data_IF_633171580036
#
_entry.id   IF_633171580036
#
_cell.length_a   1.000
_cell.length_b   1.000
_cell.length_c   1.000
_cell.angle_alpha   90.00
_cell.angle_beta   90.00
_cell.angle_gamma   90.00
#
_symmetry.space_group_name_H-M   'P 1'
#
loop_
_entity.id
_entity.type
_entity.pdbx_description
1 polymer ?
#
# COMPACT_ATOMS: atom_id res chain seq x y z
N UNK A 1 30.37 23.97 -9.91
CA UNK A 1 29.00 24.15 -10.12
C UNK A 1 28.60 22.84 -9.89
N UNK A 2 27.65 22.93 -8.37
CA UNK A 2 26.52 21.87 -8.41
C UNK A 2 26.14 21.24 -9.25
N UNK A 3 26.09 19.70 -9.12
CA UNK A 3 25.46 19.04 -10.19
C UNK A 3 24.35 19.08 -9.77
N UNK A 4 23.31 19.46 -11.04
CA UNK A 4 21.64 19.74 -11.30
C UNK A 4 21.50 17.92 -11.27
N UNK A 5 21.37 17.04 -9.64
CA UNK A 5 20.49 16.16 -10.00
C UNK A 5 19.20 16.01 -10.27
N UNK A 6 18.92 14.81 -11.09
CA UNK A 6 17.33 14.31 -11.20
C UNK A 6 16.85 13.98 -9.89
N UNK A 7 15.22 13.74 -10.08
CA UNK A 7 14.67 13.69 -9.00
C UNK A 7 14.59 12.25 -8.50
N UNK A 8 14.03 12.06 -7.56
CA UNK A 8 14.02 10.39 -6.90
C UNK A 8 13.64 9.32 -8.34
N UNK A 9 12.61 9.72 -8.47
CA UNK A 9 11.41 9.14 -9.48
C UNK A 9 12.35 9.12 -10.63
N UNK A 10 13.09 9.40 -11.20
CA UNK A 10 13.92 9.44 -12.40
C UNK A 10 15.20 8.58 -12.49
N UNK A 11 15.46 8.79 -11.58
CA UNK A 11 17.05 7.72 -10.73
C UNK A 11 16.32 6.02 -10.47
N UNK A 12 14.86 5.81 -9.95
CA UNK A 12 14.12 4.78 -9.90
C UNK A 12 13.55 4.26 -11.07
N UNK A 13 14.37 4.67 -12.35
CA UNK A 13 13.52 4.37 -13.64
C UNK A 13 11.63 4.50 -13.61
N UNK A 14 11.19 4.78 -12.57
CA UNK A 14 9.79 5.09 -12.70
C UNK A 14 9.38 6.54 -13.69
N UNK A 15 9.07 6.21 -14.59
CA UNK A 15 8.75 6.99 -16.10
C UNK A 15 6.84 7.31 -16.16
N UNK A 16 6.55 8.44 -15.36
CA UNK A 16 5.74 8.61 -15.81
C UNK A 16 4.99 9.82 -17.06
N UNK A 17 4.62 9.26 -17.70
CA UNK A 17 3.97 9.17 -19.49
C UNK A 17 2.74 10.01 -18.77
N UNK A 18 2.94 11.39 -18.18
CA UNK A 18 1.62 12.40 -18.66
C UNK A 18 1.23 12.86 -19.50
N UNK A 19 0.16 11.86 -20.29
CA UNK A 19 -0.71 12.53 -21.24
C UNK A 19 -2.18 13.53 -21.09
N UNK A 20 -2.02 14.59 -21.35
CA UNK A 20 -2.69 15.55 -21.12
C UNK A 20 -3.36 15.45 -22.22
N UNK A 21 -4.90 14.88 -22.22
CA UNK A 21 -5.90 14.95 -23.17
C UNK A 21 -6.38 16.33 -23.04
N UNK A 22 -5.61 17.34 -23.66
CA UNK A 22 -6.59 18.60 -24.71
C UNK A 22 -7.54 17.85 -25.92
N UNK A 23 -8.86 17.36 -25.58
CA UNK A 23 -9.08 16.90 -26.90
C UNK A 23 -9.24 17.88 -27.69
N UNK A 24 -8.21 17.48 -29.10
CA UNK A 24 -8.68 18.84 -30.18
C UNK A 24 -8.97 17.49 -31.03
N UNK A 25 -9.99 18.13 -32.09
CA UNK A 25 -10.57 17.24 -32.94
C UNK A 25 -11.88 16.64 -32.51
N UNK A 26 -13.08 16.89 -32.41
CA UNK A 26 -14.11 16.45 -33.41
C UNK A 26 -13.71 16.60 -34.68
N UNK A 27 -13.54 15.52 -35.50
CA UNK A 27 -13.35 14.82 -36.92
C UNK A 27 -14.71 14.52 -37.03
N UNK A 28 -16.00 14.34 -37.64
CA UNK A 28 -16.46 13.51 -38.27
C UNK A 28 -15.66 13.06 -39.40
N UNK A 29 -15.78 11.73 -39.89
CA UNK A 29 -16.05 11.15 -41.30
C UNK A 29 -15.70 10.07 -41.81
N UNK A 30 -16.75 9.18 -42.34
CA UNK A 30 -16.82 8.33 -43.68
C UNK A 30 -16.00 6.41 -43.63
N UNK A 31 -16.96 5.88 -43.88
CA UNK A 31 -16.49 5.00 -44.41
C UNK A 31 -15.44 4.19 -45.12
N UNK A 32 -15.79 2.61 -45.02
CA UNK A 32 -14.60 2.04 -45.87
C UNK A 32 -14.96 0.66 -46.05
N UNK A 33 -15.82 0.14 -46.27
CA UNK A 33 -16.17 -1.36 -46.71
C UNK A 33 -14.61 -1.89 -47.44
N UNK A 34 -14.36 -2.90 -47.03
CA UNK A 34 -13.72 -4.16 -47.93
C UNK A 34 -13.64 -5.62 -47.31
N UNK A 35 -13.53 -6.45 -48.01
CA UNK A 35 -14.54 -7.86 -47.98
C UNK A 35 -13.98 -9.30 -47.47
N UNK A 36 -15.10 -10.19 -47.52
CA UNK A 36 -14.56 -11.28 -46.65
C UNK A 36 -13.38 -12.23 -47.53
N UNK A 37 -12.43 -12.65 -46.88
CA UNK A 37 -12.15 -14.02 -46.94
C UNK A 37 -12.22 -14.96 -46.24
N UNK A 38 -12.28 -16.04 -46.65
CA UNK A 38 -12.57 -17.56 -46.11
C UNK A 38 -11.33 -18.31 -45.33
N UNK A 39 -11.37 -18.85 -44.12
CA UNK A 39 -11.60 -20.10 -43.78
C UNK A 39 -11.00 -20.44 -42.47
N UNK A 40 -11.86 -21.33 -41.88
CA UNK A 40 -12.11 -21.49 -40.54
C UNK A 40 -11.18 -22.77 -39.87
N UNK A 41 -10.33 -22.41 -39.38
CA UNK A 41 -9.47 -22.63 -38.54
C UNK A 41 -9.88 -23.15 -37.03
N UNK A 42 -11.02 -24.13 -36.94
CA UNK A 42 -10.97 -24.54 -35.58
C UNK A 42 -10.12 -24.87 -34.53
N UNK A 43 -9.44 -24.41 -33.83
CA UNK A 43 -8.98 -24.56 -32.14
C UNK A 43 -9.65 -23.71 -31.18
N UNK A 44 -9.93 -24.94 -29.97
CA UNK A 44 -9.96 -24.95 -28.57
C UNK A 44 -11.42 -23.88 -28.19
N UNK A 45 -12.94 -24.58 -28.69
CA UNK A 45 -13.43 -23.98 -27.90
C UNK A 45 -12.90 -24.12 -26.09
N UNK A 46 -13.06 -22.85 -25.22
CA UNK A 46 -13.23 -22.79 -23.70
C UNK A 46 -14.17 -23.62 -23.38
N UNK A 47 -14.09 -24.88 -22.20
CA UNK A 47 -15.41 -25.65 -21.71
C UNK A 47 -15.75 -24.35 -21.10
N UNK A 48 -17.38 -24.37 -21.46
CA UNK A 48 -17.85 -23.43 -20.82
C UNK A 48 -18.23 -24.03 -19.47
N UNK A 49 -17.72 -23.10 -18.55
CA UNK A 49 -17.85 -23.45 -16.98
C UNK A 49 -19.42 -23.72 -16.53
N UNK A 50 -19.65 -24.83 -16.09
CA UNK A 50 -21.21 -24.40 -15.62
C UNK A 50 -21.49 -23.23 -14.85
N UNK A 51 -22.43 -22.53 -14.65
CA UNK A 51 -22.73 -21.24 -14.00
C UNK A 51 -22.93 -22.10 -12.28
N UNK A 52 -21.97 -21.74 -11.48
CA UNK A 52 -22.11 -21.95 -10.20
C UNK A 52 -23.64 -21.74 -9.65
N UNK A 53 -25.02 -22.53 -9.34
CA UNK A 53 -25.99 -22.30 -8.96
C UNK A 53 -25.70 -22.05 -7.44
N UNK A 54 -25.26 -20.37 -6.63
CA UNK A 54 -25.28 -20.53 -5.46
C UNK A 54 -27.06 -20.48 -5.37
N UNK A 55 -27.25 -21.42 -4.73
CA UNK A 55 -28.93 -21.37 -3.86
C UNK A 55 -28.49 -20.79 -2.34
N UNK A 56 -28.71 -19.77 -2.37
CA UNK A 56 -28.58 -18.73 -1.15
C UNK A 56 -30.16 -19.67 -0.17
N UNK A 57 -30.09 -20.06 0.51
CA UNK A 57 -30.99 -21.06 1.12
C UNK A 57 -32.17 -19.60 1.57
N UNK A 58 -33.23 -19.80 0.98
CA UNK A 58 -34.01 -18.45 1.62
C UNK A 58 -34.85 -18.80 2.67
N UNK A 59 -33.80 -18.00 4.01
CA UNK A 59 -34.79 -18.33 4.88
C UNK A 59 -36.20 -17.92 5.02
N UNK A 60 -36.99 -18.69 5.51
CA UNK A 60 -38.44 -18.80 5.44
C UNK A 60 -39.03 -17.93 6.76
N UNK A 61 -39.42 -16.76 5.81
CA UNK A 61 -39.78 -15.66 6.89
C UNK A 61 -40.91 -16.12 7.39
N UNK A 62 -40.85 -16.38 8.79
CA UNK A 62 -42.14 -16.97 10.03
C UNK A 62 -42.13 -15.46 10.11
N UNK A 63 -43.43 -15.37 9.82
CA UNK A 63 -44.63 -13.87 10.36
C UNK A 63 -44.48 -14.37 12.19
N UNK A 64 -43.65 -13.71 12.39
CA UNK A 64 -43.79 -12.92 13.61
C UNK A 64 -44.47 -11.71 13.78
N UNK A 65 -45.37 -11.42 14.24
CA UNK A 65 -46.58 -10.08 14.41
C UNK A 65 -45.44 -9.31 14.96
N UNK A 66 -45.98 -7.87 13.78
CA UNK A 66 -44.81 -6.60 13.95
C UNK A 66 -45.62 -6.14 15.36
N UNK A 67 -45.20 -5.93 16.29
CA UNK A 67 -44.43 -4.89 17.65
C UNK A 67 -44.09 -3.52 16.50
N UNK A 68 -44.88 -2.15 16.56
CA UNK A 68 -44.37 -1.17 16.00
C UNK A 68 -42.74 -0.99 15.95
N UNK A 69 -42.21 -1.08 15.10
CA UNK A 69 -40.84 -0.63 15.08
C UNK A 69 -41.16 1.09 15.02
N UNK A 70 -40.73 1.69 16.30
CA UNK A 70 -40.27 2.66 16.29
C UNK A 70 -38.92 2.69 15.60
N UNK A 71 -39.37 3.78 14.46
CA UNK A 71 -38.77 4.35 13.21
C UNK A 71 -37.31 5.18 14.14
N UNK A 72 -36.49 4.46 14.42
CA UNK A 72 -34.70 5.16 14.88
C UNK A 72 -34.61 5.90 13.45
N UNK A 73 -34.72 7.24 13.74
CA UNK A 73 -34.34 8.07 12.83
C UNK A 73 -33.09 7.67 12.09
N UNK A 74 -32.51 7.74 11.21
CA UNK A 74 -30.69 7.51 10.69
C UNK A 74 -30.44 8.72 11.10
N UNK A 75 -28.89 7.60 12.13
CA UNK A 75 -28.41 8.25 12.72
C UNK A 75 -26.82 8.62 11.82
N UNK A 76 -27.10 10.33 11.39
CA UNK A 76 -26.11 10.21 10.61
C UNK A 76 -24.68 10.62 11.67
N UNK A 77 -24.01 9.55 11.51
CA UNK A 77 -22.42 8.96 11.87
C UNK A 77 -22.04 10.59 11.63
N UNK A 78 -21.39 11.29 12.99
CA UNK A 78 -20.27 12.29 12.85
C UNK A 78 -19.42 12.29 11.55
N UNK A 79 -19.45 12.70 10.22
CA UNK A 79 -18.26 13.02 9.31
C UNK A 79 -17.10 13.11 10.26
N UNK A 80 -16.19 12.43 11.03
CA UNK A 80 -15.17 13.03 11.05
C UNK A 80 -14.14 14.09 10.27
N UNK A 81 -13.70 15.21 11.57
CA UNK A 81 -13.34 16.13 10.61
C UNK A 81 -11.53 15.71 9.85
N UNK A 82 -11.60 15.85 8.85
CA UNK A 82 -10.54 16.19 8.25
C UNK A 82 -9.04 15.96 9.56
N UNK A 83 -8.24 15.11 9.59
CA UNK A 83 -7.32 15.73 10.48
C UNK A 83 -5.64 15.16 10.26
N UNK A 84 -4.73 15.99 10.17
CA UNK A 84 -3.36 15.30 10.18
C UNK A 84 -2.70 15.12 11.84
N UNK A 85 -3.93 14.93 13.09
CA UNK A 85 -2.83 15.43 14.29
C UNK A 85 -3.01 13.99 14.90
N UNK A 86 -2.08 13.56 15.88
CA UNK A 86 -1.73 12.42 15.90
C UNK A 86 -0.66 11.93 15.21
N UNK A 87 -0.26 12.47 13.96
CA UNK A 87 0.90 11.55 13.06
C UNK A 87 2.14 12.83 13.33
N UNK A 88 3.36 11.85 13.12
CA UNK A 88 4.58 12.71 12.94
C UNK A 88 5.16 12.26 12.14
N UNK A 89 6.02 13.22 11.76
CA UNK A 89 7.12 12.82 10.25
C UNK A 89 6.29 12.80 9.22
N UNK A 90 5.09 13.01 8.87
CA UNK A 90 4.24 12.96 7.76
C UNK A 90 4.59 13.42 6.67
N UNK A 91 5.38 12.40 6.00
CA UNK A 91 6.39 12.89 4.65
C UNK A 91 5.68 12.30 3.30
N UNK A 92 5.88 12.89 2.09
CA UNK A 92 5.24 12.20 0.84
C UNK A 92 6.85 11.59 0.33
N UNK A 93 7.35 10.37 0.48
CA UNK A 93 8.34 10.01 0.07
C UNK A 93 8.28 10.21 -1.61
N UNK A 94 7.66 9.41 -2.21
CA UNK A 94 7.33 9.69 -4.18
C UNK A 94 6.12 9.64 -4.17
N UNK A 95 5.56 9.79 -5.34
CA UNK A 95 4.19 10.09 -5.69
C UNK A 95 3.29 8.79 -5.36
N UNK A 96 1.88 9.58 -4.74
CA UNK A 96 1.35 8.17 -4.16
C UNK A 96 1.53 7.54 -2.66
N UNK A 97 3.13 8.00 -2.18
CA UNK A 97 3.36 6.45 -1.18
C UNK A 97 3.90 7.95 0.24
N UNK A 98 2.88 7.62 0.77
CA UNK A 98 3.37 8.63 2.00
C UNK A 98 3.83 8.04 3.59
N UNK A 99 4.77 8.20 4.47
CA UNK A 99 5.38 7.73 5.28
C UNK A 99 5.10 8.57 6.67
N UNK A 100 4.87 8.08 7.57
CA UNK A 100 4.46 8.32 9.20
C UNK A 100 4.20 7.91 10.25
N UNK A 101 4.54 8.00 10.99
CA UNK A 101 4.56 7.42 12.89
C UNK A 101 3.11 7.91 13.29
N UNK A 102 2.42 7.29 14.20
CA UNK A 102 1.74 7.60 14.87
C UNK A 102 1.40 7.59 16.50
N UNK A 103 1.02 8.77 17.00
CA UNK A 103 0.70 8.78 18.62
C UNK A 103 -0.61 8.04 18.91
N UNK A 104 -0.02 6.76 19.63
CA UNK A 104 -1.05 6.25 20.52
C UNK A 104 -2.04 5.03 20.07
N UNK A 105 -3.04 4.52 20.25
CA UNK A 105 -3.03 2.74 19.86
C UNK A 105 -3.79 2.88 18.77
N UNK A 106 -4.71 4.48 17.90
CA UNK A 106 -5.67 3.85 17.25
C UNK A 106 -5.15 5.16 16.16
N UNK A 107 -5.05 4.76 15.16
CA UNK A 107 -5.20 5.76 13.67
C UNK A 107 -6.72 6.33 13.48
N UNK A 108 -6.51 7.42 12.78
CA UNK A 108 -7.46 8.17 12.96
C UNK A 108 -8.59 7.76 11.88
N UNK A 109 -9.42 7.62 11.35
CA UNK A 109 -10.15 7.36 10.23
C UNK A 109 -10.62 8.24 9.20
N UNK A 110 -9.94 9.50 9.51
CA UNK A 110 -9.98 11.12 8.47
C UNK A 110 -9.00 11.16 8.48
N UNK A 111 -7.71 10.59 8.37
CA UNK A 111 -6.20 11.15 8.16
C UNK A 111 -6.51 11.99 6.63
N UNK A 112 -5.95 12.88 6.85
CA UNK A 112 -5.85 13.33 5.43
C UNK A 112 -4.03 13.72 5.05
N UNK A 113 -3.94 13.75 3.79
CA UNK A 113 -2.37 14.49 3.65
C UNK A 113 -2.48 16.20 3.58
N UNK A 114 -1.39 16.38 3.12
CA UNK A 114 -1.02 17.85 3.54
C UNK A 114 -1.95 18.81 2.45
N UNK A 115 -2.58 18.42 1.24
CA UNK A 115 -3.08 18.96 0.43
C UNK A 115 -4.63 19.01 0.89
N UNK A 116 -5.10 18.20 1.85
CA UNK A 116 -6.12 17.83 2.63
C UNK A 116 -7.24 16.79 1.64
N UNK A 117 -6.70 15.87 1.37
CA UNK A 117 -7.00 14.29 0.18
C UNK A 117 -6.94 13.50 1.05
N UNK A 118 -7.75 12.41 1.00
CA UNK A 118 -8.30 11.51 1.85
C UNK A 118 -7.35 9.74 1.31
N UNK A 119 -6.30 9.43 2.67
CA UNK A 119 -5.80 8.12 2.14
C UNK A 119 -6.70 6.98 1.37
N UNK A 120 -6.54 6.68 0.59
CA UNK A 120 -7.06 5.77 -0.26
C UNK A 120 -6.57 4.13 0.24
N UNK A 121 -5.90 3.78 0.73
CA UNK A 121 -4.84 2.82 1.41
C UNK A 121 -3.65 2.85 1.90
N UNK A 122 -3.84 2.24 3.38
CA UNK A 122 -2.99 2.23 4.42
C UNK A 122 -2.63 1.46 5.31
N UNK A 123 -1.22 1.29 4.77
CA UNK A 123 -0.57 -0.16 5.87
C UNK A 123 0.04 0.33 7.24
N UNK A 124 -0.94 -0.44 8.27
CA UNK A 124 -0.91 -0.09 9.66
C UNK A 124 -0.27 -1.31 9.91
N UNK A 125 1.29 -0.65 10.78
CA UNK A 125 2.12 -1.26 11.86
C UNK A 125 1.81 -0.77 13.02
N UNK A 126 1.31 -1.80 13.48
CA UNK A 126 1.11 -1.84 15.27
C UNK A 126 2.13 -3.00 15.82
N UNK A 127 2.40 -2.52 16.78
CA UNK A 127 2.90 -2.92 18.22
C UNK A 127 2.50 -3.84 19.09
N UNK A 128 2.34 -4.90 19.64
CA UNK A 128 1.44 -6.55 20.03
C UNK A 128 1.27 -5.50 21.76
N UNK A 129 1.55 -4.45 21.99
CA UNK A 129 1.46 -4.15 23.42
C UNK A 129 0.15 -3.43 23.16
N UNK A 130 0.13 -2.41 21.53
CA UNK A 130 -1.38 -1.70 21.84
C UNK A 130 -2.39 -2.18 21.30
N UNK A 131 -2.75 -3.70 20.52
CA UNK A 131 -3.96 -4.21 20.19
C UNK A 131 -4.02 -5.25 20.72
N UNK A 132 -4.65 -5.35 21.99
CA UNK A 132 -5.54 -6.31 23.03
C UNK A 132 -6.35 -7.24 22.11
N UNK A 133 -5.70 -8.18 22.53
CA UNK A 133 -6.40 -9.82 22.04
C UNK A 133 -5.86 -10.17 20.73
N UNK A 134 -5.36 -9.59 20.21
CA UNK A 134 -4.38 -9.96 18.71
C UNK A 134 -3.60 -10.58 18.82
N UNK A 135 -2.85 -11.43 18.80
CA UNK A 135 -1.60 -12.23 18.36
C UNK A 135 -0.59 -11.78 17.28
N UNK A 136 1.08 -11.91 18.07
CA UNK A 136 2.30 -11.64 17.38
C UNK A 136 2.18 -12.06 16.11
N UNK A 137 2.76 -11.33 14.84
CA UNK A 137 2.53 -11.64 13.41
C UNK A 137 1.32 -11.62 12.98
N UNK A 138 -0.12 -11.38 13.91
CA UNK A 138 -1.45 -10.62 13.16
C UNK A 138 -1.54 -10.42 11.82
N UNK A 139 -2.05 -10.44 11.05
CA UNK A 139 -2.70 -9.47 9.78
C UNK A 139 -4.07 -9.74 9.57
N UNK A 140 -4.60 -8.37 9.38
CA UNK A 140 -5.95 -8.01 8.67
C UNK A 140 -6.00 -7.11 7.71
N UNK A 141 -7.30 -7.83 7.24
CA UNK A 141 -7.10 -6.25 5.67
C UNK A 141 -8.88 -5.92 6.41
N UNK A 142 -8.84 -4.53 6.11
CA UNK A 142 -10.55 -3.96 6.81
C UNK A 142 -10.15 -3.20 5.34
N UNK A 143 -11.54 -3.20 5.01
CA UNK A 143 -12.12 -2.67 4.00
C UNK A 143 -13.48 -1.42 4.20
N UNK A 144 -13.18 -0.11 4.30
CA UNK A 144 -14.74 0.86 4.49
C UNK A 144 -15.25 1.47 3.34
N UNK A 145 -15.85 0.88 1.86
CA UNK A 145 -16.44 0.94 1.19
C UNK A 145 -17.26 2.50 1.43
N UNK A 146 -17.41 2.51 2.37
CA UNK A 146 -18.42 4.20 2.63
C UNK A 146 -17.12 5.41 2.00
N UNK A 147 -16.13 5.20 2.36
CA UNK A 147 -14.85 6.05 2.24
C UNK A 147 -13.87 5.59 0.93
N UNK A 148 -14.35 4.51 0.66
CA UNK A 148 -13.01 3.89 -0.38
C UNK A 148 -11.70 3.89 0.40
N UNK A 149 -11.83 3.10 1.30
CA UNK A 149 -10.13 3.25 2.08
C UNK A 149 -10.08 1.96 1.90
N UNK A 150 -8.54 1.17 2.35
CA UNK A 150 -8.87 -0.08 2.51
C UNK A 150 -7.49 -0.05 3.02
N UNK A 151 -7.20 -0.80 4.46
CA UNK A 151 -6.32 -0.91 5.27
C UNK A 151 -5.95 -2.13 5.92
N UNK A 152 -4.46 -2.47 5.74
CA UNK A 152 -3.81 -3.28 5.95
C UNK A 152 -3.16 -2.85 7.27
N UNK A 153 -3.56 -3.93 8.05
CA UNK A 153 -2.84 -4.04 9.34
C UNK A 153 -1.62 -5.10 9.45
N UNK A 154 -0.66 -4.69 10.14
CA UNK A 154 0.25 -5.98 10.42
C UNK A 154 0.97 -5.35 11.85
N UNK A 155 0.71 -7.03 12.59
CA UNK A 155 1.13 -6.50 13.75
C UNK A 155 2.70 -7.46 13.90
N UNK A 156 3.21 -6.57 14.41
CA UNK A 156 5.00 -6.77 14.59
C UNK A 156 4.84 -8.25 15.38
N UNK A 157 6.13 -9.16 14.84
CA UNK A 157 5.96 -10.25 15.55
C UNK A 157 6.34 -9.77 17.42
N UNK A 158 6.19 -10.45 18.56
CA UNK A 158 7.00 -9.69 19.85
C UNK A 158 8.13 -10.25 19.70
N UNK A 159 9.29 -9.52 19.80
CA UNK A 159 10.86 -10.02 19.32
C UNK A 159 10.72 -11.32 20.73
N UNK A 160 11.21 -12.10 20.47
CA UNK A 160 11.67 -13.23 21.63
C UNK A 160 12.05 -11.57 22.62
N UNK A 161 12.00 -12.43 23.70
CA UNK A 161 12.18 -11.52 24.84
C UNK A 161 13.75 -12.49 25.14
N UNK A 162 14.79 -12.57 24.86
CA UNK A 162 16.06 -13.00 24.51
C UNK A 162 16.63 -12.89 25.97
N UNK A 163 16.48 -13.67 26.74
CA UNK A 163 16.39 -14.12 28.03
C UNK A 163 17.44 -12.62 28.65
N UNK A 164 16.45 -12.19 29.91
CA UNK A 164 16.85 -11.65 30.82
C UNK A 164 18.36 -11.78 31.19
N UNK A 165 19.46 -12.16 31.27
CA UNK A 165 20.85 -12.51 31.86
C UNK A 165 21.38 -11.11 32.61
N UNK A 166 20.94 -11.30 33.57
CA UNK A 166 21.23 -10.03 34.70
C UNK A 166 22.38 -10.03 34.66
N UNK A 167 23.22 -9.13 34.60
CA UNK A 167 24.56 -9.24 34.11
C UNK A 167 25.20 -8.24 32.92
N UNK A 168 24.90 -6.99 33.36
CA UNK A 168 26.29 -5.66 33.42
C UNK A 168 25.84 -5.09 31.95
N UNK A 169 25.73 -4.36 31.95
CA UNK A 169 26.04 -2.96 31.20
C UNK A 169 27.20 -3.07 29.70
N UNK A 170 25.83 -2.43 28.55
CA UNK A 170 26.26 -1.32 27.82
C UNK A 170 25.36 -1.40 27.16
N UNK A 171 24.69 -0.13 27.17
CA UNK A 171 23.95 0.60 25.68
C UNK A 171 24.29 0.40 24.52
N UNK A 172 24.21 -0.50 23.82
CA UNK A 172 24.00 -0.56 22.34
C UNK A 172 22.99 -2.13 21.84
N UNK A 173 21.51 -1.45 22.16
CA UNK A 173 20.54 -2.32 21.66
C UNK A 173 20.68 -1.21 19.39
N UNK A 174 21.14 -2.68 18.87
CA UNK A 174 21.18 -1.92 17.18
C UNK A 174 20.12 -1.42 16.83
N UNK A 175 20.20 -0.27 16.48
CA UNK A 175 19.19 0.75 16.03
C UNK A 175 18.38 0.11 14.81
N UNK A 176 18.59 -0.72 14.04
CA UNK A 176 18.31 -0.92 12.94
C UNK A 176 17.97 -2.24 12.64
N UNK A 177 17.14 -3.10 13.53
CA UNK A 177 16.50 -4.18 13.64
C UNK A 177 14.79 -4.23 12.99
N UNK A 178 15.05 -4.81 11.86
CA UNK A 178 13.81 -5.03 11.12
C UNK A 178 13.09 -6.33 11.77
N UNK A 179 11.57 -6.13 12.13
CA UNK A 179 10.80 -6.84 12.99
C UNK A 179 9.59 -7.62 12.10
N UNK A 180 9.37 -6.88 10.79
CA UNK A 180 8.24 -7.11 10.37
C UNK A 180 9.01 -8.88 9.39
N UNK A 181 7.86 -10.04 9.42
CA UNK A 181 8.40 -11.29 8.80
C UNK A 181 8.48 -10.86 7.40
N UNK A 182 9.18 -11.60 6.42
CA UNK A 182 9.52 -11.97 5.51
C UNK A 182 7.78 -11.83 4.77
N UNK A 183 6.94 -13.09 5.35
CA UNK A 183 5.92 -13.10 4.79
C UNK A 183 4.56 -11.87 5.26
N UNK A 184 4.73 -10.98 5.84
CA UNK A 184 4.27 -9.12 6.18
C UNK A 184 4.70 -8.54 5.06
N UNK A 185 5.91 -8.40 4.88
CA UNK A 185 6.53 -7.96 4.00
C UNK A 185 6.56 -8.24 2.50
N UNK A 186 6.24 -9.45 2.09
CA UNK A 186 5.19 -10.12 1.09
C UNK A 186 3.96 -9.80 0.88
N UNK A 187 3.44 -9.42 1.60
CA UNK A 187 1.67 -9.38 1.82
C UNK A 187 1.60 -7.86 0.98
N UNK A 188 1.98 -7.08 1.85
CA UNK A 188 2.38 -5.30 1.74
C UNK A 188 2.73 -5.14 0.88
N UNK A 189 3.94 -5.90 -0.08
CA UNK A 189 4.33 -5.80 -1.59
C UNK A 189 3.37 -5.87 -2.49
N UNK A 190 2.35 -7.13 -2.15
CA UNK A 190 1.28 -7.27 -3.15
C UNK A 190 -0.28 -6.39 -2.94
N UNK A 191 -0.33 -5.95 -1.47
CA UNK A 191 -0.86 -5.01 -1.60
C UNK A 191 -0.78 -3.74 -2.12
N UNK A 192 0.55 -3.22 -1.98
CA UNK A 192 0.93 -1.94 -2.87
C UNK A 192 0.76 -1.83 -4.42
N UNK A 193 1.56 -2.71 -5.00
CA UNK A 193 1.38 -3.38 -6.46
C UNK A 193 -0.23 -3.39 -6.73
N UNK A 194 -1.17 -3.96 -6.18
CA UNK A 194 -2.26 -3.42 -6.35
C UNK A 194 -2.80 -1.91 -6.20
N UNK A 195 -2.48 -1.53 -5.40
CA UNK A 195 -3.22 0.23 -5.15
C UNK A 195 -2.17 0.93 -6.49
N UNK A 196 -0.77 0.65 -6.09
CA UNK A 196 -0.04 1.77 -6.47
C UNK A 196 0.11 1.64 -8.29
N UNK A 197 0.34 2.49 -9.28
CA UNK A 197 0.42 2.82 -10.58
C UNK A 197 1.40 2.11 -11.16
N UNK A 198 2.77 1.82 -10.22
CA UNK A 198 4.13 1.73 -10.72
C UNK A 198 4.25 0.74 -11.70
N UNK A 199 3.93 -0.11 -10.68
CA UNK A 199 3.97 -1.72 -11.60
C UNK A 199 3.15 -2.02 -12.95
N UNK A 200 1.99 -1.27 -13.07
CA UNK A 200 1.82 -1.29 -14.04
C UNK A 200 1.97 -0.61 -15.34
N UNK A 201 2.99 0.75 -14.81
CA UNK A 201 3.99 2.18 -15.70
C UNK A 201 4.96 0.66 -16.23
N UNK A 202 5.23 0.29 -15.25
CA UNK A 202 6.68 -0.30 -15.49
C UNK A 202 6.31 -1.56 -16.84
N UNK A 203 5.30 -2.36 -16.42
CA UNK A 203 5.18 -2.92 -17.30
C UNK A 203 3.57 -3.02 -18.42
N UNK A 204 3.91 -2.22 -18.81
CA UNK A 204 2.47 -1.68 -20.14
C UNK A 204 2.31 -2.93 -20.55
N UNK A 205 1.05 -3.32 -20.61
CA UNK A 205 0.30 -4.51 -21.56
C UNK A 205 -0.53 -3.77 -22.26
N UNK A 206 -0.06 -4.28 -23.84
CA UNK A 206 -0.19 -3.59 -25.37
C UNK A 206 -2.12 -4.33 -24.94
N UNK A 207 -2.62 -4.83 -24.38
CA UNK A 207 -4.26 -5.31 -24.71
C UNK A 207 -4.98 -4.33 -23.84
N UNK A 208 -4.60 -3.54 -23.02
CA UNK A 208 -5.73 -2.69 -22.01
C UNK A 208 -5.26 -0.87 -22.25
N UNK A 209 -6.17 -0.62 -22.48
CA UNK A 209 -6.11 0.75 -22.45
C UNK A 209 -6.48 1.76 -21.30
N UNK A 210 -4.89 2.52 -21.00
CA UNK A 210 -4.46 2.72 -19.93
C UNK A 210 -5.19 3.61 -19.67
N UNK A 211 -6.65 4.11 -18.71
CA UNK A 211 -6.98 5.13 -18.72
C UNK A 211 -6.25 5.67 -17.38
N UNK A 212 -5.52 6.85 -16.84
CA UNK A 212 -5.10 7.82 -16.12
C UNK A 212 -5.71 8.02 -15.31
N UNK A 213 -6.67 6.97 -14.81
CA UNK A 213 -7.93 7.38 -13.39
C UNK A 213 -7.19 7.48 -12.04
N UNK A 214 -5.61 6.95 -11.94
CA UNK A 214 -5.05 6.94 -10.70
C UNK A 214 -4.71 8.33 -9.63
N UNK A 215 -5.22 9.13 -10.47
CA UNK A 215 -4.71 10.67 -9.70
C UNK A 215 -5.30 10.48 -8.48
N UNK A 216 -6.20 9.73 -7.70
CA UNK A 216 -6.99 9.18 -6.68
C UNK A 216 -6.34 8.85 -6.00
N UNK A 217 -5.30 7.68 -6.04
CA UNK A 217 -4.82 6.90 -5.24
C UNK A 217 -3.79 7.52 -4.38
N UNK A 218 -4.41 6.93 -2.96
CA UNK A 218 -2.98 7.74 -1.67
C UNK A 218 -2.71 6.63 -0.81
N UNK A 219 -1.68 6.44 -0.97
CA UNK A 219 -1.21 5.17 0.46
C UNK A 219 -0.88 5.80 1.11
N UNK A 220 -0.62 5.80 2.74
CA UNK A 220 0.38 5.97 4.06
C UNK A 220 0.71 4.61 4.48
N UNK A 221 1.53 4.32 4.50
CA UNK A 221 2.25 3.57 5.32
C UNK A 221 2.58 4.06 6.76
N UNK A 222 2.25 3.38 7.91
CA UNK A 222 2.38 4.04 8.82
C UNK A 222 2.60 3.07 10.20
N UNK A 223 3.74 3.57 11.36
CA UNK A 223 3.80 2.69 12.44
C UNK A 223 3.60 3.28 13.84
N UNK A 224 3.52 2.90 14.84
CA UNK A 224 3.49 3.53 16.04
C UNK A 224 4.78 4.51 16.52
N UNK A 225 5.24 5.94 17.19
CA UNK A 225 6.16 6.41 17.48
C UNK A 225 7.22 5.61 18.39
N UNK A 226 8.33 5.63 17.31
CA UNK A 226 9.34 4.25 18.37
C UNK A 226 10.72 4.73 17.47
N UNK A 227 11.63 4.23 18.32
CA UNK A 227 12.87 3.96 17.77
C UNK A 227 12.89 3.16 15.83
N UNK A 228 11.89 2.10 16.34
CA UNK A 228 12.67 1.07 15.36
C UNK A 228 11.07 0.52 14.27
N UNK A 229 10.85 1.87 14.62
CA UNK A 229 9.18 1.96 13.74
C UNK A 229 9.72 2.45 12.60
N UNK A 230 10.78 3.20 12.70
CA UNK A 230 10.67 3.79 10.89
C UNK A 230 11.92 3.32 10.22
N UNK A 231 12.18 1.81 10.94
CA UNK A 231 13.08 0.73 10.03
C UNK A 231 12.12 -0.24 9.07
N UNK A 232 10.78 -0.52 10.21
CA UNK A 232 9.99 -1.12 9.41
C UNK A 232 8.70 -0.29 8.55
N UNK A 233 8.67 0.75 8.45
CA UNK A 233 8.43 1.57 7.52
C UNK A 233 9.16 1.51 6.65
N UNK A 234 10.31 1.91 6.21
CA UNK A 234 11.32 1.90 5.38
C UNK A 234 11.49 0.42 4.89
N UNK A 235 11.40 -0.52 5.39
CA UNK A 235 11.16 -1.68 5.20
C UNK A 235 10.44 -2.19 3.78
N UNK A 236 9.31 -1.92 4.26
CA UNK A 236 8.07 -2.15 3.80
C UNK A 236 8.16 -1.04 2.41
N UNK A 237 8.18 -0.05 2.18
CA UNK A 237 8.59 1.05 1.57
C UNK A 237 9.98 0.57 0.34
N UNK A 238 10.90 0.26 0.88
CA UNK A 238 12.00 -0.20 -0.20
C UNK A 238 12.21 -1.37 -0.59
N UNK A 239 11.29 -2.66 0.16
CA UNK A 239 10.42 -3.28 -0.52
C UNK A 239 9.85 -3.55 -1.87
N UNK A 240 8.82 -2.63 -1.72
CA UNK A 240 8.08 -2.61 -2.59
C UNK A 240 9.12 -1.86 -4.11
N UNK A 241 9.48 -0.69 -3.83
CA UNK A 241 10.29 -0.03 -4.41
C UNK A 241 11.20 -0.55 -5.50
N UNK A 242 11.90 -1.78 -4.62
CA UNK A 242 12.60 -2.45 -5.43
C UNK A 242 12.50 -3.41 -6.23
N UNK A 243 11.25 -4.00 -5.64
CA UNK A 243 10.29 -4.92 -6.32
C UNK A 243 9.79 -4.40 -8.09
N UNK A 244 9.51 -3.11 -7.52
CA UNK A 244 8.57 -2.29 -8.54
C UNK A 244 9.18 -1.79 -10.01
N UNK A 245 10.76 -1.40 -9.33
CA UNK A 245 11.81 -0.80 -10.32
C UNK A 245 12.76 -2.05 -10.98
N UNK A 246 12.41 -3.23 -10.43
CA UNK A 246 13.81 -4.30 -10.73
C UNK A 246 14.52 -4.03 -10.35
N UNK A 247 15.15 -2.91 -9.39
CA UNK A 247 16.31 -2.43 -8.76
C UNK A 247 16.61 -3.22 -7.66
N UNK A 248 18.25 -3.20 -7.35
CA UNK A 248 18.66 -3.80 -5.69
C UNK A 248 18.50 -2.81 -4.99
N UNK A 249 17.81 -3.42 -3.63
CA UNK A 249 17.33 -2.66 -2.75
C UNK A 249 18.72 -1.93 -2.08
N UNK A 250 19.91 -2.03 -2.34
CA UNK A 250 21.09 -1.23 -1.83
C UNK A 250 20.55 -0.27 -2.64
N UNK A 251 20.43 -0.40 -3.88
CA UNK A 251 20.60 0.97 -4.78
C UNK A 251 19.14 2.17 -4.35
N UNK A 252 18.35 1.11 -4.08
CA UNK A 252 17.09 2.03 -4.03
C UNK A 252 17.12 3.09 -2.36
N UNK A 253 17.77 2.13 -1.47
CA UNK A 253 18.07 2.56 0.12
C UNK A 253 18.96 4.15 -0.56
N UNK A 254 20.09 3.74 -1.50
CA UNK A 254 21.00 5.28 -1.90
C UNK A 254 20.61 5.90 -2.57
N UNK A 255 19.32 5.68 -3.36
CA UNK A 255 18.30 6.70 -3.79
C UNK A 255 17.79 7.47 -2.90
N UNK A 256 16.96 6.92 -1.68
CA UNK A 256 16.52 7.59 -1.15
C UNK A 256 17.31 8.55 0.03
N UNK A 257 18.57 7.78 0.75
CA UNK A 257 19.32 8.67 1.31
C UNK A 257 20.00 9.96 0.27
N UNK A 258 20.09 9.70 -0.50
CA UNK A 258 20.63 10.92 -1.85
C UNK A 258 19.64 11.90 -1.99
N UNK A 259 18.44 11.99 -1.76
CA UNK A 259 17.32 12.77 -1.99
C UNK A 259 17.06 14.01 -0.67
N UNK A 260 17.65 15.13 -1.49
CA UNK A 260 17.12 16.37 -0.26
C UNK A 260 16.20 16.37 0.40
N UNK A 261 14.72 15.97 -0.08
CA UNK A 261 13.59 16.63 0.37
C UNK A 261 13.34 15.61 1.50
N UNK A 262 13.71 14.50 1.53
CA UNK A 262 13.49 13.71 2.40
C UNK A 262 14.33 13.40 3.77
N UNK A 263 13.23 13.46 4.78
CA UNK A 263 13.98 13.75 6.53
C UNK A 263 15.03 12.78 6.42
N UNK A 264 16.07 13.43 7.52
CA UNK A 264 16.62 12.17 8.02
C UNK A 264 16.13 11.04 9.07
N UNK A 265 15.14 10.94 9.23
CA UNK A 265 14.74 9.89 10.09
C UNK A 265 14.62 9.00 9.29
N UNK A 266 14.00 9.21 7.97
CA UNK A 266 13.60 7.80 6.89
C UNK A 266 14.99 7.69 6.72
N UNK A 267 16.47 8.53 6.19
CA UNK A 267 17.70 8.15 5.04
C UNK A 267 18.47 7.11 5.72
N UNK A 268 18.61 6.87 7.32
CA UNK A 268 19.13 5.94 8.02
C UNK A 268 18.07 4.84 9.11
N UNK A 269 16.90 4.89 8.41
CA UNK A 269 16.40 4.15 9.14
C UNK A 269 16.41 2.52 8.89
N UNK A 270 17.11 2.26 7.58
CA UNK A 270 17.04 1.16 7.29
C UNK A 270 18.64 0.64 6.91
N UNK A 271 19.18 0.76 7.91
CA UNK A 271 20.81 0.27 8.35
C UNK A 271 21.30 -0.66 8.39
N UNK A 272 20.88 -2.01 9.00
CA UNK A 272 20.61 -3.35 9.07
C UNK A 272 21.78 -4.24 7.97
N UNK A 273 22.65 -4.81 8.09
CA UNK A 273 22.86 -5.54 6.39
C UNK A 273 21.81 -6.53 6.56
N UNK A 274 21.91 -7.42 7.39
CA UNK A 274 20.37 -8.56 7.80
C UNK A 274 19.10 -8.14 7.66
N UNK A 275 18.71 -6.94 7.63
CA UNK A 275 17.89 -6.24 7.35
C UNK A 275 17.32 -5.92 5.89
N UNK A 276 18.75 -5.24 4.96
CA UNK A 276 18.39 -4.73 3.69
C UNK A 276 18.51 -6.83 3.27
N UNK A 277 18.99 -7.51 3.51
CA UNK A 277 19.29 -8.88 3.04
C UNK A 277 17.83 -9.59 3.25
N UNK A 278 16.89 -9.36 3.97
CA UNK A 278 15.71 -9.91 4.17
C UNK A 278 14.49 -9.51 3.62
N UNK A 279 14.88 -7.95 3.22
CA UNK A 279 14.16 -6.77 2.29
C UNK A 279 14.41 -7.33 1.13
N UNK A 280 15.65 -7.75 0.53
CA UNK A 280 16.15 -8.17 -0.67
C UNK A 280 15.68 -9.43 -1.16
N UNK A 281 15.54 -10.48 -0.54
CA UNK A 281 15.08 -11.76 -0.99
C UNK A 281 13.15 -11.25 -0.76
N UNK A 282 12.30 -11.24 0.24
CA UNK A 282 11.25 -10.46 -0.57
C UNK A 282 11.00 -10.10 -2.09
N UNK A 283 11.92 -8.96 -1.95
CA UNK A 283 11.76 -8.13 -3.36
C UNK A 283 12.23 -8.44 -4.77
N UNK A 284 12.75 -9.74 -4.51
CA UNK A 284 13.16 -10.58 -5.73
C UNK A 284 12.61 -11.92 -5.88
N UNK A 285 12.39 -12.43 -4.98
CA UNK A 285 12.15 -14.29 -4.78
C UNK A 285 10.72 -14.58 -4.07
N UNK A 286 10.06 -13.56 -4.04
CA UNK A 286 8.31 -13.59 -3.59
C UNK A 286 7.61 -14.32 -4.27
N UNK A 287 7.79 -15.78 -5.03
CA UNK A 287 6.60 -16.38 -5.97
C UNK A 287 6.65 -17.27 -5.17
#
# INVERSE_FOLDING_TARGET
MPAIRKPLRERCNVQLAVKTAIPTSVDDDYYTETPASSDPSTRGRPKARKPIDVRIPYRGTSKKRHGATVHKAPRLHPIDTPTTAGMHSLHRLVPYIYVGCYDGAHLPRSLVSNDGALFTHIVKISHPCEEKGKKAGHRDLQVDLTRGMYCLGLIVPAGCKDEETKGATTLTQAPDKLRLTEEQLLLTRDFLALALPYYAQAHPRDDIPFEPTSDSVRVLITAPAGREAAADIMAVVVCYLAWASEEPVGTVVDYIRAEEEVPGVWKGALGGKEALVAVQNVARFGE
#
